data_IF_201636939815
#
_entry.id   IF_201636939815
#
_cell.length_a   1.000
_cell.length_b   1.000
_cell.length_c   1.000
_cell.angle_alpha   90.00
_cell.angle_beta   90.00
_cell.angle_gamma   90.00
#
_symmetry.space_group_name_H-M   'P 1'
#
loop_
_entity.id
_entity.type
_entity.pdbx_description
1 polymer ?
#
# COMPACT_ATOMS: atom_id res chain seq x y z
N UNK A 1 -10.21 6.63 2.17
CA UNK A 1 -11.24 6.51 2.75
C UNK A 1 -11.27 7.25 3.65
N UNK A 2 -11.88 7.48 4.55
CA UNK A 2 -12.10 8.07 6.15
C UNK A 2 -12.18 6.99 7.26
N UNK A 3 -10.64 7.62 7.94
CA UNK A 3 -10.32 6.90 9.14
C UNK A 3 -10.84 7.43 9.97
N UNK A 4 -11.61 6.74 11.39
CA UNK A 4 -12.23 7.50 12.41
C UNK A 4 -11.66 6.64 13.25
N UNK A 5 -10.61 6.89 14.19
CA UNK A 5 -9.89 6.15 15.24
C UNK A 5 -10.17 6.97 17.07
N UNK A 6 -10.75 6.71 17.91
CA UNK A 6 -10.33 6.63 19.01
C UNK A 6 -8.76 6.74 19.46
N UNK A 7 -9.07 8.48 20.37
CA UNK A 7 -7.41 8.80 20.97
C UNK A 7 -7.03 7.87 21.53
N UNK A 8 -5.72 7.88 21.48
CA UNK A 8 -4.66 7.01 22.03
C UNK A 8 -4.93 5.46 22.07
N UNK A 9 -4.86 5.21 22.89
CA UNK A 9 -5.78 3.50 23.10
C UNK A 9 -7.22 3.29 23.91
N UNK A 10 -7.32 4.16 23.39
CA UNK A 10 -8.40 3.90 23.96
C UNK A 10 -9.66 2.70 23.20
N UNK A 11 -10.74 2.24 23.96
CA UNK A 11 -11.10 1.16 23.02
C UNK A 11 -13.13 2.20 22.46
N UNK A 12 -13.25 1.45 21.14
CA UNK A 12 -14.60 2.24 20.63
C UNK A 12 -15.64 1.84 21.73
N UNK A 13 -15.75 1.30 22.75
CA UNK A 13 -16.85 1.23 23.96
C UNK A 13 -16.57 2.52 25.17
N UNK A 14 -15.22 3.45 24.99
CA UNK A 14 -14.92 4.11 25.89
C UNK A 14 -15.05 5.34 25.04
N UNK A 15 -14.79 5.34 23.92
CA UNK A 15 -14.66 6.87 23.28
C UNK A 15 -15.86 7.47 22.55
N UNK A 16 -15.71 8.79 23.04
CA UNK A 16 -16.70 9.84 23.55
C UNK A 16 -16.40 10.99 21.77
N UNK A 17 -15.13 10.71 21.32
CA UNK A 17 -15.03 11.39 20.18
C UNK A 17 -13.74 10.48 18.98
N UNK A 18 -13.90 10.80 17.98
CA UNK A 18 -12.74 10.25 17.18
C UNK A 18 -11.97 11.05 16.45
N UNK A 19 -10.59 11.16 16.36
CA UNK A 19 -9.69 11.50 15.03
C UNK A 19 -10.16 11.28 14.14
N UNK A 20 -10.63 11.93 13.27
CA UNK A 20 -10.80 11.75 11.42
C UNK A 20 -9.46 12.43 10.58
N UNK A 21 -8.88 10.71 10.12
CA UNK A 21 -7.61 10.90 8.74
C UNK A 21 -8.09 10.76 8.01
N UNK A 22 -7.49 10.44 6.91
CA UNK A 22 -7.67 9.51 5.54
C UNK A 22 -6.07 9.02 5.35
N UNK A 23 -6.86 7.85 4.68
CA UNK A 23 -6.14 7.12 4.18
C UNK A 23 -6.22 6.38 3.30
N UNK A 24 -5.97 5.04 2.63
CA UNK A 24 -6.10 3.71 1.82
C UNK A 24 -4.96 3.72 0.95
N UNK A 25 -4.50 2.66 0.53
CA UNK A 25 -3.56 1.15 0.35
C UNK A 25 -2.68 2.74 -0.68
N UNK A 26 -3.46 2.49 -1.94
CA UNK A 26 -3.07 3.58 -3.03
C UNK A 26 -2.21 4.66 -2.70
N UNK A 27 -3.57 5.40 -1.88
CA UNK A 27 -2.94 6.90 -1.18
C UNK A 27 -1.84 6.94 -0.77
N UNK A 28 -1.86 5.88 0.70
CA UNK A 28 -0.67 6.08 1.04
C UNK A 28 0.83 5.71 0.33
N UNK A 29 0.95 4.84 -0.47
CA UNK A 29 1.97 4.77 -1.36
C UNK A 29 2.24 6.17 -2.18
N UNK A 30 1.07 6.27 -2.68
CA UNK A 30 1.10 8.04 -3.82
C UNK A 30 1.69 9.10 -2.68
N UNK A 31 1.27 9.18 -1.54
CA UNK A 31 1.74 10.03 -0.36
C UNK A 31 2.98 9.83 0.00
N UNK A 32 3.95 8.65 0.52
CA UNK A 32 5.31 8.00 0.54
C UNK A 32 6.13 8.40 -0.42
N UNK A 33 5.69 8.05 -1.75
CA UNK A 33 6.15 8.40 -2.93
C UNK A 33 6.83 9.98 -2.80
N UNK A 34 5.74 11.47 -2.94
CA UNK A 34 5.43 12.16 -2.91
C UNK A 34 6.36 12.82 -1.62
N UNK A 35 6.49 12.60 -0.81
CA UNK A 35 7.69 12.68 0.29
C UNK A 35 8.96 12.05 0.23
N UNK A 36 8.54 11.08 -0.74
CA UNK A 36 10.36 10.96 -1.08
C UNK A 36 10.97 11.80 -2.95
N UNK A 37 10.22 13.18 -2.78
CA UNK A 37 10.57 13.62 -4.15
C UNK A 37 9.82 13.02 -5.16
N UNK A 38 9.03 12.20 -5.29
CA UNK A 38 8.83 11.55 -6.75
C UNK A 38 6.93 12.35 -6.89
N UNK A 39 7.31 12.81 -8.39
CA UNK A 39 5.88 13.44 -8.73
C UNK A 39 4.69 11.80 -8.57
N UNK A 40 3.72 11.94 -7.99
CA UNK A 40 2.49 11.42 -7.58
C UNK A 40 1.47 11.80 -8.40
N UNK A 41 0.64 11.03 -8.33
CA UNK A 41 -0.95 11.23 -8.78
C UNK A 41 -1.65 10.35 -8.14
N UNK A 42 -3.01 10.29 -7.69
CA UNK A 42 -3.67 9.49 -7.48
C UNK A 42 -5.08 9.62 -7.94
N UNK A 43 -5.53 8.59 -8.51
CA UNK A 43 -7.08 7.89 -9.66
C UNK A 43 -7.92 7.62 -8.59
N UNK A 44 -9.02 8.12 -8.46
CA UNK A 44 -10.28 7.86 -7.30
C UNK A 44 -11.09 8.51 -7.80
N UNK A 45 -12.63 7.86 -6.89
CA UNK A 45 -13.86 8.49 -7.06
C UNK A 45 -14.01 9.15 -5.39
N UNK A 46 -14.75 10.58 -5.90
CA UNK A 46 -15.17 11.28 -4.26
C UNK A 46 -16.01 12.06 -4.54
N UNK A 47 -17.18 12.01 -3.35
CA UNK A 47 -17.75 13.23 -3.19
C UNK A 47 -17.74 14.34 -3.83
N UNK A 48 -18.79 14.99 -3.88
CA UNK A 48 -18.38 16.56 -4.36
C UNK A 48 -18.72 17.40 -3.24
N UNK A 49 -19.32 16.85 -2.02
CA UNK A 49 -19.55 17.18 -0.61
C UNK A 49 -17.99 17.71 0.28
N UNK A 50 -18.20 18.65 1.61
CA UNK A 50 -16.97 18.93 1.59
C UNK A 50 -16.07 17.79 2.86
N UNK A 51 -16.55 16.81 2.91
CA UNK A 51 -15.99 15.32 3.56
C UNK A 51 -15.02 15.01 2.39
N UNK A 52 -15.73 14.96 0.90
CA UNK A 52 -15.03 14.42 -0.03
C UNK A 52 -14.23 15.44 -0.61
N UNK A 53 -14.19 16.38 -0.08
CA UNK A 53 -13.23 17.70 -0.46
C UNK A 53 -11.65 17.74 0.40
N UNK A 54 -12.30 17.17 2.05
CA UNK A 54 -11.31 17.00 3.21
C UNK A 54 -10.24 15.58 2.62
N UNK A 55 -10.60 14.94 1.80
CA UNK A 55 -10.12 13.76 1.55
C UNK A 55 -8.98 14.41 0.28
N UNK A 56 -9.83 14.87 -0.75
CA UNK A 56 -8.66 15.60 -1.95
C UNK A 56 -7.55 16.71 -1.04
N UNK A 57 -8.05 17.73 -0.33
CA UNK A 57 -7.06 17.83 0.66
C UNK A 57 -5.99 17.54 1.16
N UNK A 58 -6.61 16.48 2.06
CA UNK A 58 -5.20 15.56 2.70
C UNK A 58 -4.13 15.23 1.63
N UNK A 59 -4.41 14.64 0.44
CA UNK A 59 -3.63 14.29 -0.44
C UNK A 59 -2.34 15.14 -0.92
N UNK A 60 -3.23 16.87 -1.36
CA UNK A 60 -2.62 17.75 -1.67
C UNK A 60 -1.71 18.40 -0.96
N UNK A 61 -2.07 18.47 0.37
CA UNK A 61 -1.28 18.90 1.84
C UNK A 61 -0.04 17.69 1.57
N UNK A 62 0.78 16.44 0.73
CA UNK A 62 1.93 15.79 1.02
C UNK A 62 2.13 16.30 -0.51
N UNK A 63 1.49 16.86 -1.51
CA UNK A 63 1.79 16.85 -2.80
C UNK A 63 1.81 16.03 -3.91
N UNK A 64 0.62 15.15 -3.38
CA UNK A 64 0.19 14.16 -4.48
C UNK A 64 -0.86 15.54 -5.41
N UNK A 65 -0.64 15.09 -6.58
CA UNK A 65 -1.72 15.03 -7.84
C UNK A 65 -3.34 14.79 -7.62
N UNK A 66 -4.26 15.63 -7.48
CA UNK A 66 -5.23 14.77 -7.12
C UNK A 66 -6.27 15.70 -8.71
N UNK A 67 -5.88 15.77 -9.78
CA UNK A 67 -6.65 16.24 -10.62
C UNK A 67 -7.40 14.93 -11.92
N UNK A 68 -6.73 13.96 -11.41
CA UNK A 68 -7.20 12.48 -11.98
C UNK A 68 -8.34 12.22 -10.75
N UNK A 69 -8.67 12.80 -9.79
CA UNK A 69 -9.62 12.37 -9.13
C UNK A 69 -11.05 12.54 -9.54
N UNK A 70 -11.93 11.82 -10.04
CA UNK A 70 -13.20 11.37 -10.43
C UNK A 70 -14.28 12.40 -9.41
N UNK A 71 -14.90 13.44 -9.28
CA UNK A 71 -16.18 13.63 -8.66
C UNK A 71 -17.78 13.29 -8.96
N UNK A 72 -18.12 12.28 -7.35
CA UNK A 72 -19.32 12.32 -8.32
C UNK A 72 -19.63 10.96 -6.89
N UNK A 73 -20.76 10.21 -6.67
CA UNK A 73 -21.27 9.73 -5.38
C UNK A 73 -21.49 10.70 -4.51
N UNK A 74 -22.34 9.46 -3.48
CA UNK A 74 -22.72 10.42 -1.87
C UNK A 74 -21.77 10.05 -0.80
N UNK A 75 -21.00 9.24 -0.85
CA UNK A 75 -20.38 9.08 0.16
C UNK A 75 -18.64 8.36 0.25
N UNK A 76 -17.97 8.82 0.98
CA UNK A 76 -16.98 8.11 1.20
C UNK A 76 -16.72 7.55 1.86
N UNK A 77 -16.32 5.95 1.65
CA UNK A 77 -15.63 4.69 2.51
C UNK A 77 -14.74 5.17 3.91
N UNK A 78 -15.69 4.38 5.30
CA UNK A 78 -15.16 4.92 6.23
C UNK A 78 -14.49 3.48 6.81
N UNK A 79 -13.54 3.48 7.83
CA UNK A 79 -13.34 2.29 8.36
C UNK A 79 -12.96 3.15 9.68
N UNK A 80 -13.23 2.60 10.76
CA UNK A 80 -12.90 2.30 12.26
C UNK A 80 -11.32 1.78 12.58
N UNK A 81 -10.81 2.48 13.30
CA UNK A 81 -9.74 1.56 13.77
C UNK A 81 -9.32 2.08 15.39
N UNK A 82 -9.55 1.07 15.85
CA UNK A 82 -8.69 0.84 17.75
C UNK A 82 -7.94 0.07 17.37
N UNK A 83 -6.47 1.05 18.11
CA UNK A 83 -5.30 0.54 18.03
C UNK A 83 -4.97 -0.22 19.00
N UNK A 84 -4.20 -1.39 18.82
CA UNK A 84 -3.87 -2.60 19.73
C UNK A 84 -2.79 -1.82 21.07
N UNK A 85 -2.70 -2.31 21.79
CA UNK A 85 -1.69 -1.98 22.77
C UNK A 85 -0.64 -3.33 23.51
N UNK A 86 0.06 -3.43 23.85
CA UNK A 86 0.64 -4.45 24.45
C UNK A 86 -0.02 -6.03 24.05
N UNK A 87 -0.35 -6.59 24.64
CA UNK A 87 -1.39 -7.96 24.29
C UNK A 87 -2.35 -7.84 23.91
N UNK A 88 -3.28 -6.58 23.98
CA UNK A 88 -4.03 -6.56 23.16
C UNK A 88 -4.56 -6.14 21.60
N UNK A 89 -5.00 -7.11 21.02
CA UNK A 89 -5.31 -6.64 19.09
C UNK A 89 -5.71 -5.71 18.99
N UNK A 90 -5.40 -4.61 18.32
CA UNK A 90 -6.11 -3.57 17.29
C UNK A 90 -7.31 -4.18 16.54
N UNK A 91 -8.35 -3.35 16.58
CA UNK A 91 -9.85 -4.26 15.90
C UNK A 91 -9.90 -2.68 14.46
N UNK A 92 -10.71 -3.26 13.43
CA UNK A 92 -10.62 -2.44 12.59
C UNK A 92 -12.21 -3.10 12.08
N UNK A 93 -13.51 -1.89 11.62
CA UNK A 93 -14.41 -2.28 11.36
C UNK A 93 -14.39 -1.50 9.76
N UNK A 94 -15.12 -2.26 8.92
CA UNK A 94 -15.14 -1.30 7.74
C UNK A 94 -16.72 -0.85 7.42
N UNK A 95 -16.90 0.46 7.49
CA UNK A 95 -17.90 0.78 6.53
C UNK A 95 -18.28 1.93 5.13
N UNK A 96 -17.52 0.88 4.17
CA UNK A 96 -17.37 1.31 2.67
C UNK A 96 -17.91 0.75 1.59
N UNK A 97 -19.09 -0.21 1.77
CA UNK A 97 -20.38 -0.54 0.76
C UNK A 97 -20.93 0.73 0.26
N UNK A 98 -21.27 0.95 -1.16
CA UNK A 98 -21.91 2.14 -1.62
C UNK A 98 -21.37 3.63 -1.77
N UNK A 99 -19.86 3.16 -1.09
CA UNK A 99 -18.81 4.75 -1.26
C UNK A 99 -18.99 4.51 -2.83
N UNK A 100 -17.95 5.99 -2.83
CA UNK A 100 -18.10 6.99 -4.86
C UNK A 100 -16.97 5.58 -5.36
N UNK A 101 -16.24 5.25 -4.75
CA UNK A 101 -15.29 4.66 -5.57
C UNK A 101 -15.77 3.29 -5.39
N UNK A 102 -15.96 2.54 -4.65
CA UNK A 102 -16.95 1.45 -5.16
C UNK A 102 -18.03 1.17 -6.48
N UNK A 103 -19.20 2.54 -6.59
CA UNK A 103 -19.74 2.44 -7.18
C UNK A 103 -19.45 3.01 -8.70
N UNK A 104 -18.03 3.12 -8.79
CA UNK A 104 -17.77 3.80 -10.04
C UNK A 104 -17.58 2.95 -11.57
N UNK A 105 -17.53 3.43 -12.36
CA UNK A 105 -17.70 2.95 -13.75
C UNK A 105 -16.39 3.70 -14.81
N UNK A 106 -16.42 2.42 -15.83
CA UNK A 106 -15.48 3.01 -16.57
C UNK A 106 -15.46 4.09 -17.36
N UNK A 107 -16.20 5.12 -17.54
CA UNK A 107 -16.80 6.23 -17.37
C UNK A 107 -16.12 7.58 -16.82
N UNK A 108 -15.85 6.88 -15.61
CA UNK A 108 -15.71 8.10 -14.30
C UNK A 108 -14.04 8.40 -14.60
N UNK A 109 -13.30 7.70 -15.39
CA UNK A 109 -11.74 8.20 -15.43
C UNK A 109 -11.38 7.99 -16.65
N UNK A 110 -10.61 9.19 -16.76
CA UNK A 110 -9.25 9.08 -18.14
C UNK A 110 -8.27 8.70 -17.95
N UNK A 111 -8.19 7.57 -18.10
CA UNK A 111 -6.84 6.48 -17.62
C UNK A 111 -5.53 6.84 -18.71
N UNK A 112 -5.90 7.07 -20.29
CA UNK A 112 -5.17 7.44 -21.17
C UNK A 112 -4.75 8.56 -20.31
N UNK A 113 -5.19 9.82 -20.36
CA UNK A 113 -4.64 10.95 -19.60
C UNK A 113 -4.08 11.01 -18.21
N UNK A 114 -4.34 10.40 -17.91
CA UNK A 114 -3.73 10.31 -16.00
C UNK A 114 -2.53 9.34 -15.88
N UNK A 115 -2.29 8.24 -17.25
CA UNK A 115 -1.40 7.92 -17.49
C UNK A 115 -0.06 7.92 -18.52
N UNK A 116 -0.37 9.07 -19.20
CA UNK A 116 0.61 9.86 -20.41
C UNK A 116 2.13 10.04 -19.55
N UNK A 117 3.07 9.58 -19.79
CA UNK A 117 4.24 9.70 -19.45
C UNK A 117 4.26 9.36 -17.62
N UNK A 118 3.67 8.26 -17.59
CA UNK A 118 3.91 7.76 -16.07
C UNK A 118 4.80 6.48 -15.88
N UNK A 119 5.99 6.69 -15.23
CA UNK A 119 6.76 5.85 -15.35
C UNK A 119 6.51 4.68 -14.54
N UNK A 120 5.71 4.79 -14.00
CA UNK A 120 5.31 3.78 -12.89
C UNK A 120 3.20 3.66 -12.55
N UNK A 121 2.57 2.65 -12.43
CA UNK A 121 1.66 2.36 -11.80
C UNK A 121 1.39 1.24 -11.08
N UNK A 122 0.42 1.88 -9.64
CA UNK A 122 1.06 0.59 -8.91
C UNK A 122 -0.60 0.62 -8.35
N UNK A 123 -1.20 -0.75 -7.79
CA UNK A 123 -3.03 -1.01 -7.54
C UNK A 123 -2.58 -2.38 -6.38
N UNK A 124 -3.52 -2.59 -5.73
CA UNK A 124 -3.95 -3.37 -4.94
C UNK A 124 -5.07 -4.26 -4.99
N UNK A 125 -4.71 -5.17 -4.00
CA UNK A 125 -6.46 -6.20 -4.29
C UNK A 125 -7.08 -5.83 -3.22
N UNK A 126 -7.05 -5.02 -2.32
CA UNK A 126 -7.64 -3.98 -1.83
C UNK A 126 -8.77 -3.37 -3.21
N UNK A 127 -7.85 -2.80 -3.52
CA UNK A 127 -8.96 -1.97 -4.59
C UNK A 127 -9.67 -2.82 -5.63
N UNK A 128 -8.91 -3.98 -6.00
CA UNK A 128 -9.62 -4.99 -6.73
C UNK A 128 -10.48 -5.57 -6.50
N UNK A 129 -10.91 -5.54 -4.73
CA UNK A 129 -12.05 -6.06 -3.95
C UNK A 129 -12.89 -4.93 -3.69
N UNK A 130 -12.65 -3.60 -4.40
CA UNK A 130 -13.94 -2.65 -3.94
C UNK A 130 -14.11 -1.97 -5.55
N UNK A 131 -13.67 -2.09 -6.47
CA UNK A 131 -14.02 -1.64 -7.70
C UNK A 131 -14.25 -2.83 -8.50
N UNK A 132 -15.37 -2.23 -9.79
CA UNK A 132 -15.52 -3.70 -10.55
C UNK A 132 -14.31 -4.10 -11.36
N UNK A 133 -14.23 -5.03 -12.13
CA UNK A 133 -12.92 -5.34 -12.53
C UNK A 133 -12.52 -4.95 -13.67
N UNK A 134 -13.90 -4.64 -14.53
CA UNK A 134 -13.31 -3.87 -15.97
C UNK A 134 -12.51 -2.65 -15.60
N UNK A 135 -12.86 -1.70 -14.90
CA UNK A 135 -12.74 -0.69 -14.15
C UNK A 135 -10.80 -0.95 -14.18
N UNK A 136 -10.27 -2.05 -13.78
CA UNK A 136 -8.71 -2.17 -13.06
C UNK A 136 -8.60 -2.97 -14.57
N UNK A 137 -9.14 -3.47 -15.19
CA UNK A 137 -8.34 -3.78 -16.43
C UNK A 137 -8.19 -2.68 -17.44
N UNK A 138 -9.16 -1.46 -17.46
CA UNK A 138 -8.64 -0.25 -18.64
C UNK A 138 -7.84 0.19 -17.52
N UNK A 139 -7.64 0.64 -16.90
CA UNK A 139 -6.77 1.08 -16.01
C UNK A 139 -4.87 0.45 -15.88
N UNK A 140 -5.37 -0.89 -16.41
CA UNK A 140 -4.00 -1.33 -16.30
C UNK A 140 -3.58 -1.99 -18.40
N UNK A 141 -4.40 -2.19 -18.66
CA UNK A 141 -3.99 -1.64 -20.24
C UNK A 141 -3.79 -0.29 -20.71
N UNK A 142 -4.58 0.94 -20.50
CA UNK A 142 -3.48 2.04 -20.18
C UNK A 142 -2.18 2.27 -20.23
N UNK A 143 -1.94 1.50 -18.87
CA UNK A 143 -0.62 1.52 -18.17
C UNK A 143 0.87 0.95 -18.86
N UNK A 144 0.00 -0.59 -19.49
CA UNK A 144 0.57 -1.14 -19.96
C UNK A 144 0.95 -0.42 -21.82
N UNK A 145 0.17 0.69 -22.39
CA UNK A 145 0.16 1.19 -23.33
C UNK A 145 1.07 2.16 -23.82
N UNK A 146 0.89 3.04 -21.74
CA UNK A 146 1.95 4.26 -22.14
C UNK A 146 3.42 3.59 -21.52
N UNK A 147 3.42 2.51 -21.30
CA UNK A 147 4.94 1.78 -21.01
C UNK A 147 5.24 1.72 -19.66
N UNK A 148 4.27 2.05 -18.53
CA UNK A 148 4.76 2.17 -17.27
C UNK A 148 4.59 0.84 -16.60
N UNK A 149 6.14 0.83 -15.69
CA UNK A 149 6.18 -0.35 -14.99
C UNK A 149 4.57 -0.82 -14.18
N UNK A 150 4.33 -2.11 -14.17
CA UNK A 150 3.06 -2.37 -13.19
C UNK A 150 3.47 -2.93 -11.87
N UNK A 151 3.05 -2.15 -10.57
CA UNK A 151 3.54 -3.25 -9.68
C UNK A 151 2.16 -3.55 -8.94
N UNK A 152 1.58 -4.67 -8.40
CA UNK A 152 0.69 -5.21 -7.89
C UNK A 152 1.03 -6.02 -6.81
N UNK A 153 0.16 -5.20 -4.96
CA UNK A 153 0.61 -5.98 -4.07
C UNK A 153 -1.15 -6.93 -3.69
N UNK A 154 -0.86 -8.03 -3.50
CA UNK A 154 -1.71 -8.72 -3.53
C UNK A 154 -2.67 -8.60 -2.09
N UNK A 155 -2.08 -8.13 -1.12
CA UNK A 155 -3.08 -7.32 -0.28
C UNK A 155 -4.21 -7.98 0.34
N UNK A 156 -3.91 -9.32 0.54
CA UNK A 156 -5.44 -9.98 1.69
C UNK A 156 -6.00 -9.50 2.33
N UNK A 157 -7.27 -9.17 1.99
CA UNK A 157 -8.12 -9.14 3.65
C UNK A 157 -9.38 -10.02 3.38
N UNK A 158 -9.50 -10.65 4.71
CA UNK A 158 -10.40 -11.41 4.50
C UNK A 158 -11.81 -11.10 4.97
N UNK A 159 -12.24 -9.39 5.52
CA UNK A 159 -13.30 -8.87 5.50
C UNK A 159 -13.72 -8.31 4.11
N UNK A 160 -12.87 -8.37 3.47
CA UNK A 160 -13.63 -7.61 2.01
C UNK A 160 -13.96 -8.58 1.18
N UNK A 161 -13.47 -9.94 0.95
CA UNK A 161 -13.90 -11.02 0.25
C UNK A 161 -12.86 -12.28 0.29
N UNK A 162 -13.74 -13.45 0.17
CA UNK A 162 -12.75 -14.66 0.33
C UNK A 162 -11.74 -14.82 -0.54
N UNK A 163 -10.86 -15.93 0.13
CA UNK A 163 -9.64 -16.10 -0.86
C UNK A 163 -10.00 -16.57 -2.68
N UNK A 164 -11.25 -17.24 -2.70
CA UNK A 164 -11.43 -18.02 -3.96
C UNK A 164 -12.62 -16.82 -4.89
N UNK A 165 -12.99 -15.26 -4.35
CA UNK A 165 -13.22 -14.67 -5.04
C UNK A 165 -12.52 -13.86 -5.43
N UNK A 166 -11.21 -13.55 -4.41
CA UNK A 166 -9.85 -12.88 -4.39
C UNK A 166 -9.29 -13.30 -5.50
N UNK A 167 -8.50 -14.51 -5.83
CA UNK A 167 -8.33 -15.44 -6.96
C UNK A 167 -8.55 -15.30 -8.29
N UNK A 168 -10.00 -16.00 -8.19
CA UNK A 168 -11.00 -15.47 -9.98
C UNK A 168 -10.38 -13.59 -10.31
N UNK A 169 -10.24 -12.38 -9.25
CA UNK A 169 -9.83 -11.67 -9.93
C UNK A 169 -8.55 -11.61 -10.35
N UNK A 170 -7.50 -11.82 -9.08
CA UNK A 170 -6.05 -11.44 -9.23
C UNK A 170 -6.00 -12.36 -10.47
N UNK A 171 -6.41 -13.40 -10.39
CA UNK A 171 -6.05 -14.22 -11.86
C UNK A 171 -5.69 -13.22 -13.28
N UNK A 172 -6.99 -12.59 -13.33
CA UNK A 172 -7.09 -11.85 -14.42
C UNK A 172 -5.99 -10.67 -14.28
N UNK A 173 -5.57 -9.83 -13.29
CA UNK A 173 -5.03 -8.57 -13.32
C UNK A 173 -3.60 -8.87 -13.30
N UNK A 174 -3.27 -9.78 -12.20
CA UNK A 174 -1.73 -10.11 -12.01
C UNK A 174 -0.94 -10.15 -13.27
N UNK A 175 -1.43 -11.08 -14.81
CA UNK A 175 -0.48 -10.97 -15.84
C UNK A 175 -0.21 -9.61 -16.80
N UNK A 176 -0.75 -8.41 -16.13
CA UNK A 176 -0.44 -7.32 -16.31
C UNK A 176 1.00 -6.82 -15.70
N UNK A 177 1.64 -7.16 -14.34
CA UNK A 177 2.33 -7.11 -13.57
C UNK A 177 3.54 -7.22 -13.92
N UNK A 178 4.27 -6.29 -13.93
CA UNK A 178 6.05 -6.61 -13.81
C UNK A 178 6.60 -6.69 -12.77
N UNK A 179 6.06 -5.98 -11.48
CA UNK A 179 6.20 -6.35 -10.09
C UNK A 179 5.40 -6.60 -9.17
N UNK A 180 5.55 -8.01 -8.46
CA UNK A 180 4.46 -8.49 -7.48
C UNK A 180 4.48 -8.53 -6.21
N UNK A 181 3.73 -8.04 -5.13
CA UNK A 181 4.30 -8.03 -3.45
C UNK A 181 3.06 -8.56 -3.40
N UNK A 182 3.61 -9.32 -1.97
CA UNK A 182 2.54 -10.60 -1.56
C UNK A 182 3.59 -11.69 -0.49
N UNK A 183 3.06 -12.27 -0.35
CA UNK A 183 3.65 -13.75 1.08
C UNK A 183 3.46 -15.03 0.06
N UNK A 184 3.52 -16.22 0.90
CA UNK A 184 4.09 -17.48 0.05
C UNK A 184 2.35 -17.95 -0.33
N UNK A 185 1.83 -17.34 0.71
CA UNK A 185 0.15 -18.10 0.40
C UNK A 185 -0.11 -17.05 -0.65
N UNK A 186 -0.31 -15.89 -0.85
CA UNK A 186 -0.50 -15.32 -1.77
C UNK A 186 0.06 -15.85 -3.36
N UNK A 187 1.03 -16.08 -3.40
CA UNK A 187 1.58 -16.98 -4.46
C UNK A 187 0.90 -18.46 -4.54
N UNK A 188 1.16 -19.02 -3.40
CA UNK A 188 0.23 -20.00 -3.57
C UNK A 188 -1.10 -20.36 -4.40
N UNK A 189 -2.21 -18.93 -3.83
CA UNK A 189 -3.08 -18.93 -4.59
C UNK A 189 -3.26 -18.81 -5.85
N UNK A 190 -2.64 -17.89 -6.07
CA UNK A 190 -2.09 -17.58 -7.92
C UNK A 190 -1.85 -18.87 -8.53
N UNK A 191 -0.76 -19.61 -8.06
CA UNK A 191 -0.25 -20.65 -8.79
C UNK A 191 -1.19 -22.16 -8.84
N UNK A 192 -2.28 -21.77 -7.47
CA UNK A 192 -3.10 -23.27 -7.43
C UNK A 192 -2.31 -24.07 -6.48
N UNK A 193 -1.12 -24.52 -6.76
CA UNK A 193 -0.37 -25.58 -5.78
C UNK A 193 0.35 -24.88 -4.88
N UNK A 194 1.44 -25.79 -4.03
CA UNK A 194 2.15 -25.15 -2.74
C UNK A 194 2.84 -25.65 -2.72
N UNK A 195 4.35 -25.51 -3.94
CA UNK A 195 5.52 -25.59 -3.96
C UNK A 195 6.94 -25.38 -2.66
N UNK A 196 7.84 -25.71 -2.83
CA UNK A 196 8.60 -25.32 -1.77
C UNK A 196 8.95 -23.91 -1.68
N UNK A 197 9.41 -23.29 -2.66
CA UNK A 197 9.31 -21.54 -2.74
C UNK A 197 8.28 -21.27 -3.74
N UNK A 198 7.10 -20.81 -3.34
CA UNK A 198 5.88 -20.45 -3.75
C UNK A 198 6.11 -18.77 -4.73
N UNK A 199 7.04 -17.98 -3.92
CA UNK A 199 7.35 -16.82 -4.27
C UNK A 199 8.72 -16.92 -5.73
N UNK A 200 9.71 -17.91 -5.50
CA UNK A 200 10.14 -17.74 -7.04
C UNK A 200 9.76 -18.63 -7.51
N UNK A 201 8.81 -19.59 -7.60
CA UNK A 201 8.28 -20.12 -8.50
C UNK A 201 7.08 -19.43 -8.86
N UNK A 202 6.51 -18.66 -8.49
CA UNK A 202 5.57 -17.35 -8.76
C UNK A 202 6.53 -16.57 -10.27
N UNK A 203 7.51 -16.07 -9.68
CA UNK A 203 8.79 -15.25 -10.17
C UNK A 203 8.89 -15.62 -11.79
N UNK A 204 9.43 -16.54 -11.74
CA UNK A 204 9.42 -17.81 -12.56
C UNK A 204 8.61 -17.94 -13.69
N UNK A 205 7.45 -18.21 -13.28
CA UNK A 205 5.76 -18.47 -14.21
C UNK A 205 5.77 -17.38 -14.81
N UNK A 206 5.87 -16.08 -14.09
CA UNK A 206 4.74 -15.12 -14.51
C UNK A 206 6.12 -14.00 -15.36
N UNK A 207 7.15 -14.08 -15.19
CA UNK A 207 8.22 -13.72 -15.48
C UNK A 207 8.17 -12.08 -15.27
N UNK A 208 8.27 -12.18 -14.06
CA UNK A 208 8.18 -10.85 -13.28
C UNK A 208 9.54 -10.09 -13.69
N UNK A 209 9.22 -8.60 -13.44
CA UNK A 209 10.95 -8.51 -13.01
C UNK A 209 11.37 -8.07 -11.69
N UNK A 210 10.34 -8.14 -10.89
CA UNK A 210 10.46 -8.24 -9.32
C UNK A 210 9.20 -8.86 -8.69
N UNK A 211 10.15 -9.81 -7.55
CA UNK A 211 9.10 -10.43 -6.34
C UNK A 211 8.99 -10.05 -5.02
N UNK A 212 8.68 -9.34 -4.32
CA UNK A 212 9.02 -8.48 -2.97
C UNK A 212 7.72 -9.16 -1.86
N UNK A 213 8.21 -9.67 -0.64
CA UNK A 213 7.34 -10.19 0.72
C UNK A 213 8.31 -9.68 1.39
N UNK A 214 7.22 -9.19 2.75
CA UNK A 214 7.43 -8.63 3.83
C UNK A 214 7.42 -10.07 4.90
N UNK A 215 8.37 -10.19 5.70
CA UNK A 215 8.01 -10.91 6.96
C UNK A 215 8.00 -10.04 8.19
N UNK A 216 6.90 -10.72 9.62
CA UNK A 216 6.67 -9.80 10.40
C UNK A 216 6.59 -11.14 11.64
N UNK A 217 7.53 -10.82 12.51
CA UNK A 217 7.47 -11.48 13.75
C UNK A 217 6.55 -10.78 14.74
N UNK A 218 5.65 -11.00 15.41
CA UNK A 218 4.75 -10.25 16.19
C UNK A 218 4.59 -10.70 17.64
N UNK A 219 5.67 -9.98 18.45
CA UNK A 219 5.79 -9.75 19.41
C UNK A 219 4.75 -9.55 20.52
N UNK A 220 4.33 -8.74 20.20
CA UNK A 220 3.06 -7.65 20.73
C UNK A 220 2.26 -7.05 19.56
N UNK A 221 1.38 -6.52 20.34
CA UNK A 221 0.55 -5.48 19.33
C UNK A 221 1.43 -3.80 18.91
N UNK A 222 2.70 -3.87 20.02
CA UNK A 222 3.37 -2.62 20.37
C UNK A 222 4.62 -2.81 19.67
N UNK A 223 4.89 -4.34 19.40
CA UNK A 223 6.52 -4.55 19.28
C UNK A 223 6.45 -5.42 17.96
N UNK A 224 7.19 -5.45 17.33
CA UNK A 224 7.16 -6.38 16.25
C UNK A 224 8.54 -5.75 15.52
N UNK A 225 9.45 -7.40 14.84
CA UNK A 225 10.32 -7.38 13.98
C UNK A 225 10.05 -7.69 12.71
N UNK A 226 10.48 -6.67 12.25
CA UNK A 226 10.27 -6.66 10.80
C UNK A 226 11.58 -7.01 9.44
N UNK A 227 11.38 -7.56 8.54
CA UNK A 227 12.22 -8.11 7.82
C UNK A 227 11.66 -7.75 6.18
N UNK A 228 12.11 -8.59 5.08
CA UNK A 228 11.50 -8.56 3.72
C UNK A 228 12.43 -9.58 2.94
N UNK A 229 11.77 -10.01 2.07
CA UNK A 229 12.64 -10.70 0.81
C UNK A 229 12.19 -10.16 -0.24
N UNK A 230 13.16 -9.75 -1.28
CA UNK A 230 13.14 -9.26 -2.87
C UNK A 230 14.10 -10.49 -3.52
N UNK A 231 13.40 -10.98 -4.64
CA UNK A 231 13.66 -11.81 -5.92
C UNK A 231 14.18 -10.89 -7.21
N UNK A 232 14.78 -10.48 -7.57
CA UNK A 232 15.02 -9.71 -8.89
C UNK A 232 16.47 -10.38 -9.98
N UNK A 233 16.29 -9.78 -11.25
CA UNK A 233 17.72 -10.76 -10.86
C UNK A 233 17.86 -12.10 -11.36
N UNK A 234 16.69 -13.24 -11.45
CA UNK A 234 17.71 -14.14 -11.13
C UNK A 234 18.34 -14.57 -9.67
N UNK A 235 18.24 -13.57 -9.11
CA UNK A 235 18.67 -13.89 -7.49
C UNK A 235 17.64 -13.00 -6.25
N UNK A 236 18.07 -13.80 -5.41
CA UNK A 236 17.68 -13.45 -3.61
C UNK A 236 18.32 -12.75 -2.64
N UNK A 237 17.25 -11.29 -2.80
CA UNK A 237 18.18 -10.64 -1.30
C UNK A 237 17.08 -10.54 -0.21
N UNK A 238 17.87 -10.76 1.10
CA UNK A 238 17.19 -10.27 1.97
C UNK A 238 17.65 -9.19 2.99
N UNK A 239 16.23 -8.37 3.61
CA UNK A 239 16.86 -7.15 4.36
C UNK A 239 17.46 -7.88 5.96
N UNK A 240 18.05 -6.98 6.39
CA UNK A 240 18.05 -7.11 8.04
C UNK A 240 16.90 -7.02 8.53
N UNK A 241 16.64 -7.45 9.74
CA UNK A 241 15.59 -8.08 10.45
C UNK A 241 15.82 -6.36 11.44
N UNK A 242 14.53 -5.84 11.63
CA UNK A 242 14.10 -4.48 12.44
C UNK A 242 13.38 -4.74 13.50
N UNK A 243 13.82 -4.49 14.77
CA UNK A 243 12.91 -4.28 15.96
C UNK A 243 12.37 -2.65 15.98
N UNK A 244 10.88 -3.06 16.11
CA UNK A 244 10.20 -1.66 16.04
C UNK A 244 9.28 -1.48 16.39
N UNK A 245 9.00 -0.52 17.11
CA UNK A 245 8.45 0.25 18.25
C UNK A 245 6.92 0.52 17.99
N UNK A 246 5.77 0.18 18.02
CA UNK A 246 4.65 0.84 17.19
C UNK A 246 3.82 1.34 17.51
N UNK A 247 3.74 2.70 17.23
CA UNK A 247 3.07 3.65 17.25
C UNK A 247 1.56 3.49 16.36
N UNK A 248 1.60 3.75 15.24
CA UNK A 248 0.51 3.01 14.30
C UNK A 248 0.97 2.11 13.16
N UNK A 249 0.35 0.60 13.35
CA UNK A 249 1.02 -0.19 11.95
C UNK A 249 0.07 0.29 10.81
N UNK A 250 -1.09 0.66 10.71
CA UNK A 250 -1.47 0.83 9.57
C UNK A 250 -0.81 1.61 8.35
N UNK A 251 -0.81 1.08 7.34
CA UNK A 251 0.21 1.72 6.25
C UNK A 251 1.54 1.58 6.17
N UNK A 252 2.01 0.36 6.96
CA UNK A 252 3.37 0.28 7.04
C UNK A 252 3.54 -0.97 6.04
N UNK A 253 2.57 -1.34 5.13
CA UNK A 253 2.78 -1.86 3.78
C UNK A 253 3.02 -1.22 2.99
N UNK A 254 2.37 -0.12 2.83
CA UNK A 254 2.16 0.54 1.48
C UNK A 254 3.24 1.44 1.35
N UNK A 255 3.63 1.60 2.98
CA UNK A 255 5.32 2.39 3.07
C UNK A 255 6.18 1.75 2.63
N UNK A 256 6.38 0.48 2.53
CA UNK A 256 7.13 -0.65 2.19
C UNK A 256 6.88 -1.00 0.57
N UNK A 257 5.68 -0.55 -0.12
CA UNK A 257 5.85 -0.51 -1.44
C UNK A 257 6.08 1.15 -2.11
N UNK A 258 5.84 1.84 -1.53
CA UNK A 258 6.61 3.25 -1.51
C UNK A 258 8.08 3.33 -1.90
N UNK A 259 8.61 2.85 -0.42
CA UNK A 259 10.07 2.66 -0.52
C UNK A 259 10.37 1.14 -1.57
N UNK A 260 9.99 0.59 -2.22
CA UNK A 260 10.47 -0.57 -3.30
C UNK A 260 10.45 0.32 -4.62
N UNK A 261 9.31 0.80 -4.75
CA UNK A 261 9.20 1.56 -5.87
C UNK A 261 10.01 3.14 -6.42
N UNK A 262 10.30 3.62 -5.17
CA UNK A 262 11.23 5.03 -5.30
C UNK A 262 12.88 4.00 -5.38
N UNK A 263 13.31 3.01 -4.99
CA UNK A 263 14.08 2.36 -5.08
C UNK A 263 14.27 2.28 -6.51
N UNK A 264 13.26 1.14 -7.12
CA UNK A 264 13.48 1.00 -8.32
C UNK A 264 13.42 1.93 -9.17
N UNK A 265 12.75 2.52 -9.16
CA UNK A 265 12.96 4.43 -9.88
C UNK A 265 13.95 4.67 -10.17
N UNK A 266 14.57 4.70 -8.86
CA UNK A 266 16.31 5.63 -8.94
C UNK A 266 17.55 4.59 -8.94
N UNK A 267 16.96 3.40 -9.32
CA UNK A 267 18.48 2.44 -9.64
C UNK A 267 19.41 1.60 -8.95
N UNK A 268 18.41 1.46 -7.99
CA UNK A 268 19.73 1.42 -6.47
C UNK A 268 19.72 0.16 -7.27
N UNK A 269 20.63 -0.79 -5.98
CA UNK A 269 21.27 -1.79 -6.04
C UNK A 269 20.06 -2.90 -5.26
N UNK A 270 19.72 -3.97 -5.84
CA UNK A 270 18.72 -4.49 -5.53
C UNK A 270 19.01 -4.82 -3.73
N UNK A 271 19.80 -5.59 -3.23
CA UNK A 271 19.64 -5.48 -2.00
C UNK A 271 19.74 -4.14 -1.09
N UNK A 272 20.19 -3.13 -1.34
CA UNK A 272 19.86 -1.60 -0.88
C UNK A 272 18.48 -1.33 -1.50
N UNK A 273 18.14 -1.51 -2.28
CA UNK A 273 16.26 -1.40 -2.48
C UNK A 273 15.23 -1.99 -1.59
N UNK A 274 15.84 -3.70 -0.68
CA UNK A 274 15.21 -4.44 -0.43
C UNK A 274 15.50 -3.55 1.09
N UNK A 275 16.64 -2.91 1.61
CA UNK A 275 16.94 -2.80 2.75
C UNK A 275 16.06 -1.13 2.53
N UNK A 276 16.21 -0.40 1.89
CA UNK A 276 15.83 0.87 1.66
C UNK A 276 14.13 0.97 1.69
N UNK A 277 13.28 -0.15 1.33
CA UNK A 277 11.93 -0.57 1.51
C UNK A 277 11.75 -0.46 3.07
N UNK A 278 12.40 -2.03 3.57
CA UNK A 278 11.99 -2.26 5.09
C UNK A 278 12.42 -0.87 5.77
N UNK A 279 13.24 -0.06 5.48
CA UNK A 279 13.35 1.24 6.16
C UNK A 279 11.60 1.75 6.14
N UNK A 280 11.43 2.13 5.50
CA UNK A 280 10.41 3.21 4.93
C UNK A 280 9.44 2.10 5.96
N UNK A 281 8.95 0.98 5.56
CA UNK A 281 8.19 0.64 6.49
C UNK A 281 8.07 0.68 8.36
N UNK A 282 9.49 0.28 8.37
CA UNK A 282 9.46 0.97 9.84
C UNK A 282 9.18 1.80 10.25
N UNK A 283 9.76 2.94 9.78
CA UNK A 283 9.86 4.34 9.99
C UNK A 283 8.57 5.10 9.97
N UNK A 284 7.58 4.29 9.11
CA UNK A 284 6.29 4.24 8.65
C UNK A 284 5.30 3.70 10.26
N UNK A 285 5.27 2.74 10.84
CA UNK A 285 5.22 2.70 12.04
C UNK A 285 5.52 3.36 13.40
N UNK A 286 6.23 3.69 13.24
CA UNK A 286 6.73 4.95 14.62
C UNK A 286 6.00 6.76 14.16
N UNK A 287 5.12 7.07 13.48
CA UNK A 287 4.25 8.07 12.81
C UNK A 287 2.68 7.29 13.24
N UNK A 288 1.97 8.08 13.73
CA UNK A 288 0.44 8.47 13.70
C UNK A 288 -0.27 8.36 12.34
N UNK A 289 -1.54 8.09 11.95
CA UNK A 289 -2.20 7.70 10.92
C UNK A 289 -1.58 6.92 9.86
N UNK A 290 -1.98 6.91 8.75
CA UNK A 290 -1.93 5.81 7.52
C UNK A 290 -0.62 6.84 6.69
N UNK A 291 -0.26 7.38 6.45
CA UNK A 291 0.40 8.15 6.27
C UNK A 291 2.11 7.74 6.35
N UNK A 292 3.08 7.40 5.04
CA UNK A 292 4.52 7.17 5.74
C UNK A 292 4.76 8.92 5.36
N UNK A 293 5.43 9.62 6.13
CA UNK A 293 5.91 10.81 6.34
C UNK A 293 7.46 11.28 6.47
N UNK A 294 8.43 10.00 6.25
CA UNK A 294 9.46 9.92 6.50
C UNK A 294 10.42 10.45 5.11
N UNK A 295 11.31 11.10 5.52
CA UNK A 295 12.02 11.56 4.47
C UNK A 295 12.80 10.82 3.90
N UNK A 296 13.17 10.96 2.70
CA UNK A 296 14.63 9.68 2.06
C UNK A 296 15.99 9.57 2.66
N UNK A 297 16.17 11.00 3.68
CA UNK A 297 17.71 10.66 4.48
C UNK A 297 17.37 10.01 5.72
N UNK A 298 16.14 9.77 6.02
CA UNK A 298 15.67 8.89 7.24
C UNK A 298 15.44 7.22 7.11
N UNK A 299 14.82 6.65 5.91
CA UNK A 299 14.99 5.74 5.26
C UNK A 299 15.95 4.89 4.87
N UNK A 300 17.06 5.96 4.52
CA UNK A 300 18.30 5.77 4.02
C UNK A 300 19.20 5.78 5.22
N UNK A 301 19.33 6.49 6.37
CA UNK A 301 20.12 6.47 7.28
C UNK A 301 19.97 4.64 8.14
N UNK A 302 18.69 4.73 8.41
CA UNK A 302 18.00 3.56 8.47
C UNK A 302 18.64 2.27 7.77
N UNK A 303 18.58 2.07 6.70
CA UNK A 303 18.69 0.81 5.73
C UNK A 303 20.79 1.27 5.70
N UNK A 304 20.97 2.14 6.02
CA UNK A 304 22.49 2.13 6.15
C UNK A 304 22.85 1.48 7.73
N UNK A 305 22.33 0.94 8.34
CA UNK A 305 22.21 1.23 10.03
C UNK A 305 22.90 2.40 10.91
N UNK A 306 22.86 3.66 10.44
CA UNK A 306 23.31 4.53 10.99
C UNK A 306 22.08 5.12 11.88
N UNK A 307 21.12 4.99 11.74
CA UNK A 307 20.07 5.56 12.89
C UNK A 307 20.06 5.01 14.43
N UNK A 308 20.50 5.94 15.02
CA UNK A 308 20.66 5.79 16.68
C UNK A 308 19.64 6.33 17.37
N UNK A 309 18.57 6.83 16.99
CA UNK A 309 17.76 7.92 17.50
C UNK A 309 17.59 9.18 18.49
N UNK A 310 19.18 9.52 17.80
CA UNK A 310 19.28 10.49 18.82
C UNK A 310 18.83 12.23 18.18
N UNK A 311 18.83 12.77 18.55
CA UNK A 311 18.26 14.17 18.14
C UNK A 311 19.36 14.54 16.99
N UNK A 312 18.33 14.75 15.88
CA UNK A 312 19.12 15.45 14.77
C UNK A 312 19.17 16.97 14.98
N UNK A 313 20.34 18.12 14.68
CA UNK A 313 20.86 19.17 15.40
C UNK A 313 21.38 20.02 13.72
#
# INVERSE_FOLDING_TARGET
>A
MLRLAPNGNLRFLQSESFEALFGGAEANVAVGLANFGIDSAFVTKLPKHEIGQAAVNSLRRYGVDTCYIARGGDRVGIYYCEKGAGPRPGKVIYDRAGSAVSLSETSDYDFTAALKGADWFHITGITAGVVKTDVIIQALEAAKEAGATVSIDYNYRSKLWTRDEMKKVMRQIVPYADVFIGGDTDACDLLGEKPDDPMRTLYEKYGFRAVASTSRESISASDNIIGARLITDGKEYFSKKYPVRIVDRVGGGDAFDAGLIYAMLNGYDPQYTVEFAVASSCLKHTVEGDFCIAEVSEAAALADGKADGRVLR
#
